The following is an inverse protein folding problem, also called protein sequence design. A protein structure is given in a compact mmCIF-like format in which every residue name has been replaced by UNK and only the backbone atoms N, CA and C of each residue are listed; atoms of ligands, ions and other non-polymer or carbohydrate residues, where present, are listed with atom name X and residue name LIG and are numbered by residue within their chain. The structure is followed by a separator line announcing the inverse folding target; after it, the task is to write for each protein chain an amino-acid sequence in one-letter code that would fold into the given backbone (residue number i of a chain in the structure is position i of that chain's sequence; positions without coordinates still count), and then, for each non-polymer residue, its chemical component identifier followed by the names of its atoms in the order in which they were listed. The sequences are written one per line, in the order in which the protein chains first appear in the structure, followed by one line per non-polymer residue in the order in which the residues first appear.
data_IF_830693691214
#
_entry.id   IF_830693691214
#
_cell.length_a   1.000
_cell.length_b   1.000
_cell.length_c   1.000
_cell.angle_alpha   90.00
_cell.angle_beta   90.00
_cell.angle_gamma   90.00
#
_symmetry.space_group_name_H-M   'P 1'
#
loop_
_entity.id
_entity.type
_entity.pdbx_description
1 polymer ?
#
# COMPACT_ATOMS: atom_id res chain seq x y z
N UNK A 1 -27.34 -16.59 -77.65
CA UNK A 1 -27.42 -17.71 -76.60
C UNK A 1 -26.28 -17.90 -76.12
N UNK A 2 -25.51 -17.22 -75.88
CA UNK A 2 -23.68 -17.78 -76.05
C UNK A 2 -23.63 -17.95 -73.91
N UNK A 3 -23.31 -19.03 -73.78
CA UNK A 3 -23.30 -19.85 -72.26
C UNK A 3 -21.80 -19.34 -72.23
N UNK A 4 -21.71 -18.21 -70.72
CA UNK A 4 -20.98 -18.04 -70.72
C UNK A 4 -20.37 -18.92 -69.57
N UNK A 5 -19.15 -19.94 -69.95
CA UNK A 5 -18.13 -20.71 -69.30
C UNK A 5 -17.51 -20.06 -68.04
N UNK A 6 -17.83 -20.25 -67.17
CA UNK A 6 -17.36 -19.67 -65.85
C UNK A 6 -15.86 -20.50 -66.06
N UNK A 7 -14.43 -19.98 -66.15
CA UNK A 7 -13.49 -20.29 -65.70
C UNK A 7 -13.39 -21.30 -64.22
N UNK A 8 -12.47 -22.28 -64.60
CA UNK A 8 -12.75 -23.22 -63.18
C UNK A 8 -11.37 -22.58 -62.20
N UNK A 9 -12.04 -22.26 -60.83
CA UNK A 9 -11.00 -21.37 -60.20
C UNK A 9 -9.86 -22.69 -60.16
N UNK A 10 -8.70 -21.90 -59.86
CA UNK A 10 -7.46 -22.78 -59.53
C UNK A 10 -7.43 -23.30 -58.38
N UNK A 11 -7.10 -24.48 -58.58
CA UNK A 11 -7.17 -25.26 -57.05
C UNK A 11 -6.06 -24.49 -56.03
N UNK A 12 -5.99 -24.56 -55.22
CA UNK A 12 -5.27 -23.65 -54.21
C UNK A 12 -4.21 -24.95 -53.51
N UNK A 13 -2.97 -25.04 -53.99
CA UNK A 13 -2.36 -25.92 -53.45
C UNK A 13 -2.04 -26.08 -52.22
N UNK A 14 -2.66 -27.59 -51.60
CA UNK A 14 -3.01 -27.95 -50.24
C UNK A 14 -1.56 -27.50 -49.78
N UNK A 15 -0.94 -26.60 -49.04
CA UNK A 15 0.25 -26.33 -48.10
C UNK A 15 -0.12 -27.72 -46.66
N UNK A 16 0.85 -29.05 -46.96
CA UNK A 16 0.65 -29.80 -45.32
C UNK A 16 1.09 -29.29 -44.74
N UNK A 17 2.42 -28.78 -44.50
CA UNK A 17 3.19 -27.95 -43.69
C UNK A 17 2.25 -26.67 -42.91
N UNK A 18 1.51 -26.17 -43.53
CA UNK A 18 0.62 -24.81 -43.10
C UNK A 18 -0.43 -25.57 -42.35
N UNK A 19 -0.84 -26.34 -42.98
CA UNK A 19 -1.90 -27.05 -41.98
C UNK A 19 -1.41 -27.66 -40.69
N UNK A 20 -0.67 -28.56 -40.36
CA UNK A 20 0.79 -29.16 -39.70
C UNK A 20 0.98 -28.19 -38.47
N UNK A 21 1.10 -26.43 -39.28
CA UNK A 21 1.90 -25.47 -38.57
C UNK A 21 0.72 -24.81 -37.55
N UNK A 22 -0.65 -24.92 -38.28
CA UNK A 22 -2.07 -24.26 -37.72
C UNK A 22 -2.64 -25.00 -36.50
N UNK A 23 -2.49 -26.65 -36.39
CA UNK A 23 -2.95 -27.48 -35.54
C UNK A 23 -2.05 -27.39 -34.17
N UNK A 24 -0.43 -27.08 -35.06
CA UNK A 24 0.49 -27.18 -33.63
C UNK A 24 -0.01 -26.19 -32.67
N UNK A 25 -0.15 -24.98 -33.39
CA UNK A 25 -0.66 -23.98 -32.58
C UNK A 25 -1.95 -23.86 -31.89
N UNK A 26 -2.61 -24.50 -32.75
CA UNK A 26 -4.19 -24.59 -31.98
C UNK A 26 -4.03 -25.39 -30.75
N UNK A 27 -2.98 -26.74 -30.88
CA UNK A 27 -3.30 -27.72 -29.95
C UNK A 27 -2.30 -27.01 -28.83
N UNK A 28 -1.54 -26.10 -28.67
CA UNK A 28 -0.35 -25.15 -28.08
C UNK A 28 -1.61 -24.23 -27.41
N UNK A 29 -2.00 -23.69 -28.00
CA UNK A 29 -3.21 -22.53 -27.23
C UNK A 29 -4.43 -23.34 -26.75
N UNK A 30 -5.07 -24.41 -26.87
CA UNK A 30 -5.70 -25.53 -26.20
C UNK A 30 -5.19 -25.62 -24.80
N UNK A 31 -3.88 -26.31 -24.73
CA UNK A 31 -3.18 -27.09 -24.00
C UNK A 31 -2.91 -25.31 -22.92
N UNK A 32 -2.52 -23.76 -23.18
CA UNK A 32 -2.36 -23.41 -22.42
C UNK A 32 -3.33 -22.32 -21.98
N UNK A 33 -4.89 -22.78 -22.88
CA UNK A 33 -5.99 -22.46 -22.36
C UNK A 33 -6.56 -23.09 -20.50
N UNK A 34 -6.12 -24.31 -20.57
CA UNK A 34 -6.44 -25.31 -20.08
C UNK A 34 -5.57 -25.39 -18.68
N UNK A 35 -4.22 -24.60 -19.20
CA UNK A 35 -3.60 -24.52 -17.83
C UNK A 35 -3.72 -23.20 -17.05
N UNK A 36 -3.94 -21.84 -17.65
CA UNK A 36 -4.40 -20.52 -16.91
C UNK A 36 -6.05 -21.14 -16.28
N UNK A 37 -6.85 -22.03 -16.96
CA UNK A 37 -8.18 -21.93 -16.65
C UNK A 37 -7.94 -23.01 -15.21
N UNK A 38 -7.11 -23.99 -15.13
CA UNK A 38 -6.56 -24.84 -13.72
C UNK A 38 -6.15 -23.88 -12.69
N UNK A 39 -5.20 -22.89 -13.43
CA UNK A 39 -4.91 -22.18 -12.26
C UNK A 39 -5.60 -21.01 -11.64
N UNK A 40 -6.83 -20.56 -12.24
CA UNK A 40 -7.77 -19.69 -11.82
C UNK A 40 -8.85 -20.49 -11.03
N UNK A 41 -8.95 -21.93 -11.38
CA UNK A 41 -9.91 -22.27 -10.96
C UNK A 41 -9.70 -22.40 -9.11
N UNK A 42 -10.54 -22.80 -8.30
CA UNK A 42 -10.38 -22.62 -7.17
C UNK A 42 -9.88 -24.26 -6.69
N UNK A 43 -9.88 -24.76 -5.80
CA UNK A 43 -9.36 -25.93 -4.96
C UNK A 43 -9.96 -26.74 -5.87
N UNK A 44 -9.71 -28.36 -6.17
CA UNK A 44 -9.86 -29.22 -6.88
C UNK A 44 -9.17 -30.32 -7.11
N UNK A 45 -9.45 -31.32 -6.87
CA UNK A 45 -8.65 -32.86 -6.94
C UNK A 45 -8.05 -32.85 -8.33
N UNK A 46 -8.45 -32.03 -9.59
CA UNK A 46 -7.50 -32.14 -10.53
C UNK A 46 -6.59 -30.92 -10.39
N UNK A 47 -6.25 -29.88 -9.54
CA UNK A 47 -6.00 -28.85 -9.61
C UNK A 47 -4.75 -29.73 -8.10
N UNK A 48 -4.87 -30.24 -7.57
CA UNK A 48 -4.14 -30.70 -6.30
C UNK A 48 -3.23 -31.82 -6.71
N UNK A 49 -3.69 -32.35 -7.94
CA UNK A 49 -2.98 -33.13 -8.44
C UNK A 49 -1.92 -33.00 -9.57
N UNK A 50 -2.23 -31.82 -10.51
CA UNK A 50 -1.25 -31.09 -11.15
C UNK A 50 0.18 -30.76 -10.14
N UNK A 51 -0.57 -29.99 -9.03
CA UNK A 51 0.18 -28.99 -7.89
C UNK A 51 0.41 -27.44 -8.09
N UNK A 52 0.06 -26.93 -7.43
CA UNK A 52 0.24 -25.54 -7.10
C UNK A 52 1.77 -24.82 -7.73
N UNK A 53 2.75 -25.78 -7.31
CA UNK A 53 3.96 -25.80 -7.24
C UNK A 53 4.67 -25.41 -9.16
N UNK A 54 3.59 -26.35 -9.83
CA UNK A 54 3.89 -26.83 -11.26
C UNK A 54 3.15 -25.50 -12.01
N UNK A 55 2.18 -25.47 -11.53
CA UNK A 55 1.08 -24.66 -11.95
C UNK A 55 1.54 -22.64 -12.12
N UNK A 56 2.28 -22.70 -11.14
CA UNK A 56 3.08 -21.65 -11.03
C UNK A 56 4.35 -21.26 -11.82
N UNK A 57 5.05 -22.25 -11.58
CA UNK A 57 6.47 -22.32 -12.51
C UNK A 57 5.58 -22.25 -14.08
N UNK A 58 4.93 -22.38 -14.63
CA UNK A 58 4.29 -22.31 -16.25
C UNK A 58 3.68 -20.79 -16.10
N UNK A 59 3.07 -20.12 -15.17
CA UNK A 59 2.57 -19.60 -15.22
C UNK A 59 3.00 -18.10 -14.68
N UNK A 60 3.66 -17.60 -13.77
CA UNK A 60 5.00 -16.63 -13.09
C UNK A 60 5.73 -16.42 -13.93
N UNK A 61 6.45 -17.06 -15.07
CA UNK A 61 7.05 -16.44 -16.05
C UNK A 61 6.15 -15.11 -16.84
N UNK A 62 4.93 -15.40 -17.51
CA UNK A 62 4.25 -14.44 -18.38
C UNK A 62 3.68 -13.66 -17.34
N UNK A 63 3.50 -13.93 -16.43
CA UNK A 63 2.67 -13.31 -15.36
C UNK A 63 3.47 -12.59 -13.95
N UNK A 64 4.40 -12.03 -14.60
CA UNK A 64 5.18 -11.35 -13.08
C UNK A 64 4.66 -9.95 -13.00
N UNK A 65 3.64 -9.46 -12.94
CA UNK A 65 2.55 -8.77 -12.45
C UNK A 65 2.73 -8.41 -10.69
N UNK A 66 3.28 -9.26 -10.21
CA UNK A 66 3.63 -9.28 -8.74
C UNK A 66 4.86 -9.42 -8.33
N UNK A 67 5.30 -8.04 -7.21
CA UNK A 67 6.47 -8.26 -6.96
C UNK A 67 7.91 -7.93 -7.81
N UNK A 68 8.55 -8.08 -8.80
CA UNK A 68 9.80 -7.96 -9.11
C UNK A 68 9.63 -7.42 -10.24
N UNK A 69 9.69 -6.50 -10.33
CA UNK A 69 10.54 -5.59 -11.46
C UNK A 69 9.71 -5.40 -12.73
N UNK A 70 8.42 -4.44 -13.21
CA UNK A 70 8.09 -3.80 -14.61
C UNK A 70 6.71 -4.69 -14.78
N UNK A 71 5.58 -4.61 -14.08
CA UNK A 71 3.82 -4.87 -14.44
C UNK A 71 3.55 -3.98 -14.35
N UNK A 72 2.63 -3.51 -15.41
CA UNK A 72 0.97 -2.77 -15.05
C UNK A 72 0.59 -2.73 -13.27
N UNK A 73 1.07 -1.68 -12.86
CA UNK A 73 0.78 -1.31 -11.44
C UNK A 73 2.37 -1.47 -10.45
N UNK A 74 3.30 -1.65 -10.94
CA UNK A 74 4.66 -1.89 -10.25
C UNK A 74 4.76 -1.11 -9.16
N UNK A 75 4.75 -0.69 -7.77
CA UNK A 75 4.48 -0.29 -6.87
C UNK A 75 5.89 0.41 -6.93
N UNK A 76 5.71 1.61 -7.56
CA UNK A 76 7.02 2.50 -7.32
C UNK A 76 7.56 3.41 -6.04
N UNK A 77 6.96 3.04 -5.48
CA UNK A 77 7.20 3.94 -4.10
C UNK A 77 6.38 3.06 -2.89
N UNK A 78 6.61 2.85 -1.67
CA UNK A 78 6.12 2.19 -0.41
C UNK A 78 5.94 3.16 0.83
N UNK A 79 5.22 3.50 0.81
CA UNK A 79 5.15 4.44 2.32
C UNK A 79 4.21 3.82 3.60
N UNK A 80 4.83 4.05 4.99
CA UNK A 80 4.63 3.64 5.93
C UNK A 80 4.33 4.79 6.88
N UNK A 81 3.12 4.25 7.84
CA UNK A 81 2.44 5.33 9.15
C UNK A 81 2.68 4.25 10.13
N UNK A 82 3.07 4.92 11.06
CA UNK A 82 3.52 4.13 12.36
C UNK A 82 3.38 5.15 13.70
N UNK A 83 2.57 4.20 14.26
CA UNK A 83 1.55 5.11 16.08
C UNK A 83 2.66 4.29 16.84
N UNK A 84 2.71 5.40 17.96
CA UNK A 84 3.57 5.19 19.35
C UNK A 84 2.52 5.64 20.12
N UNK A 85 2.21 4.87 21.91
CA UNK A 85 1.44 6.37 22.56
C UNK A 85 2.06 6.24 24.13
N UNK A 86 1.83 6.97 24.34
CA UNK A 86 2.44 7.20 25.78
C UNK A 86 1.13 6.80 26.39
N UNK A 87 1.27 5.56 27.20
CA UNK A 87 -0.09 5.38 27.94
C UNK A 87 -0.15 5.61 29.86
N UNK A 88 -1.04 5.56 30.23
CA UNK A 88 -0.97 4.86 31.39
C UNK A 88 -2.42 4.18 32.04
N UNK A 89 -1.48 3.08 32.30
CA UNK A 89 -2.43 2.28 32.74
C UNK A 89 -3.60 2.74 34.06
N UNK A 90 -4.63 2.18 34.27
CA UNK A 90 -5.70 2.58 35.70
C UNK A 90 -4.80 1.52 36.78
N UNK A 91 -4.77 3.16 37.83
CA UNK A 91 -4.21 2.43 39.01
C UNK A 91 -2.48 2.82 38.82
N UNK A 92 -1.71 2.72 37.51
CA UNK A 92 -0.36 3.30 37.79
C UNK A 92 -0.12 4.66 37.72
N UNK A 93 0.65 5.00 38.68
CA UNK A 93 1.52 6.01 38.74
C UNK A 93 2.59 6.57 37.51
N UNK A 94 2.86 5.56 36.66
CA UNK A 94 4.10 6.30 35.58
C UNK A 94 3.04 5.83 34.11
N UNK A 95 4.11 6.52 33.11
CA UNK A 95 2.89 6.49 32.06
C UNK A 95 4.18 5.47 31.67
N UNK A 96 3.47 4.40 30.95
CA UNK A 96 4.37 3.56 29.89
C UNK A 96 4.30 4.20 28.49
N UNK A 97 6.00 4.04 27.73
CA UNK A 97 5.64 4.65 26.66
C UNK A 97 5.49 2.63 25.56
N UNK A 98 4.83 2.60 24.45
CA UNK A 98 4.38 1.59 23.88
C UNK A 98 5.21 1.67 22.62
N UNK A 99 5.81 0.41 22.08
CA UNK A 99 6.11 -0.06 20.92
C UNK A 99 5.78 1.31 19.51
N UNK A 100 6.37 0.74 18.30
CA UNK A 100 5.81 1.38 17.19
C UNK A 100 4.94 0.41 16.81
N UNK A 101 3.77 0.70 15.78
CA UNK A 101 2.89 0.29 15.37
C UNK A 101 2.63 0.37 14.03
N UNK A 102 2.95 -0.26 12.93
CA UNK A 102 3.34 0.04 11.43
C UNK A 102 1.69 -0.23 11.38
N UNK A 103 0.88 0.85 11.03
CA UNK A 103 -0.86 0.23 10.84
C UNK A 103 -0.82 0.40 8.93
N UNK A 104 0.18 0.87 8.06
CA UNK A 104 0.31 0.69 6.90
C UNK A 104 0.59 -1.05 6.80
N UNK A 105 1.06 -1.19 7.76
CA UNK A 105 1.22 -3.05 7.08
C UNK A 105 0.34 -3.36 7.73
N UNK A 106 -0.61 -3.23 8.86
CA UNK A 106 -1.79 -4.01 9.64
C UNK A 106 -2.64 -3.89 7.74
N UNK A 107 -2.87 -3.04 7.97
CA UNK A 107 -4.15 -2.73 6.83
C UNK A 107 -3.49 -3.11 5.46
N UNK A 108 -2.45 -3.57 4.96
CA UNK A 108 -2.08 -4.36 4.01
C UNK A 108 -2.34 -5.90 4.20
N UNK A 109 -1.85 -6.36 5.38
CA UNK A 109 -2.31 -8.11 5.87
C UNK A 109 -3.43 -8.03 6.01
N UNK A 110 -4.24 -7.33 6.31
CA UNK A 110 -6.05 -7.58 5.99
C UNK A 110 -6.51 -7.78 4.80
N UNK A 111 -6.19 -6.82 4.23
CA UNK A 111 -6.57 -6.87 2.42
C UNK A 111 -5.71 -7.73 1.31
N UNK A 112 -4.64 -8.45 1.86
CA UNK A 112 -3.31 -9.41 0.90
C UNK A 112 -5.05 -10.56 0.14
N UNK A 113 -6.12 -10.97 0.77
CA UNK A 113 -6.96 -12.03 -0.15
C UNK A 113 -8.44 -11.51 -0.22
N UNK A 114 -8.63 -9.69 0.16
CA UNK A 114 -10.13 -9.35 -0.46
C UNK A 114 -10.06 -8.71 -1.97
N UNK A 115 -11.06 -9.58 -2.31
CA UNK A 115 -11.23 -9.08 -4.05
C UNK A 115 -12.13 -7.80 -3.97
N UNK A 116 -12.49 -7.10 -2.88
CA UNK A 116 -13.21 -5.92 -2.77
C UNK A 116 -12.98 -5.53 -1.37
N UNK A 117 -11.64 -4.65 -1.37
CA UNK A 117 -10.88 -4.25 -0.25
C UNK A 117 -11.80 -2.92 0.07
N UNK A 118 -12.70 -2.49 1.06
CA UNK A 118 -13.38 -1.49 2.01
C UNK A 118 -12.23 -0.43 1.64
N UNK A 119 -12.60 0.84 0.75
CA UNK A 119 -11.69 2.29 0.81
C UNK A 119 -11.12 2.53 2.28
N UNK A 120 -11.17 2.11 3.70
CA UNK A 120 -11.21 2.75 4.70
C UNK A 120 -9.65 2.13 5.25
N UNK A 121 -9.55 0.93 4.66
CA UNK A 121 -8.34 0.36 4.87
C UNK A 121 -6.77 0.74 3.76
N UNK A 122 -7.14 1.73 2.98
CA UNK A 122 -6.17 2.85 2.70
C UNK A 122 -5.68 3.78 3.18
N UNK A 123 -6.53 4.24 4.34
CA UNK A 123 -6.58 5.19 5.26
C UNK A 123 -5.27 5.89 5.79
N UNK A 124 -4.28 4.76 6.21
CA UNK A 124 -2.88 4.91 6.94
C UNK A 124 -1.99 4.98 5.82
N UNK A 125 -2.19 4.64 4.47
CA UNK A 125 -1.15 4.77 3.72
C UNK A 125 -2.02 5.98 2.59
N UNK A 126 -3.09 6.16 2.86
CA UNK A 126 -3.27 7.78 2.21
C UNK A 126 -2.52 8.82 3.07
N UNK A 127 -2.75 9.21 4.58
CA UNK A 127 -2.23 9.50 5.32
C UNK A 127 -0.32 9.37 5.38
N UNK A 128 0.04 8.49 5.43
CA UNK A 128 1.36 8.42 4.83
C UNK A 128 2.12 9.32 3.59
N UNK A 129 1.40 8.87 2.43
CA UNK A 129 1.71 9.72 1.39
C UNK A 129 1.52 11.42 1.61
N UNK A 130 0.22 12.02 2.10
CA UNK A 130 0.11 13.22 2.14
C UNK A 130 1.03 13.83 3.14
N UNK A 131 1.32 13.10 4.45
CA UNK A 131 2.33 13.41 5.13
C UNK A 131 3.91 13.50 4.67
N UNK A 132 4.12 12.20 3.93
CA UNK A 132 5.45 12.29 3.32
C UNK A 132 5.95 13.57 2.31
N UNK A 133 4.26 13.80 1.62
CA UNK A 133 5.01 15.09 0.80
C UNK A 133 5.05 16.63 1.07
N UNK A 134 4.27 16.50 2.68
CA UNK A 134 4.30 17.65 3.41
C UNK A 134 5.80 17.76 3.74
N UNK A 135 6.05 16.64 4.24
CA UNK A 135 7.27 16.86 5.22
C UNK A 135 8.11 16.97 3.65
N UNK A 136 8.13 16.91 2.85
CA UNK A 136 9.13 16.88 1.56
C UNK A 136 9.02 18.29 1.12
N UNK A 137 8.09 18.90 1.42
CA UNK A 137 8.13 20.41 1.09
C UNK A 137 8.52 21.31 2.08
N UNK A 138 9.10 20.94 3.01
CA UNK A 138 9.61 21.93 4.23
C UNK A 138 10.96 21.38 4.38
N UNK A 139 11.77 22.80 4.75
CA UNK A 139 13.41 22.67 4.58
C UNK A 139 13.87 22.03 5.73
N UNK A 140 14.70 21.20 5.90
CA UNK A 140 15.84 20.47 7.13
C UNK A 140 15.23 21.18 8.52
N UNK A 141 15.78 22.44 8.39
CA UNK A 141 15.48 22.86 9.94
C UNK A 141 13.76 23.28 10.21
N UNK A 142 12.49 22.95 8.99
CA UNK A 142 11.63 23.23 9.70
C UNK A 142 11.02 21.92 9.67
N UNK A 143 11.48 20.67 9.43
CA UNK A 143 11.47 19.40 9.76
C UNK A 143 11.69 19.25 11.17
N UNK A 144 13.10 19.36 11.47
CA UNK A 144 14.08 19.77 13.08
C UNK A 144 12.55 19.84 13.89
N UNK A 145 11.99 21.51 13.36
CA UNK A 145 11.34 21.68 14.53
C UNK A 145 9.71 20.96 14.30
N UNK A 146 9.50 20.24 13.62
CA UNK A 146 8.08 19.27 13.49
C UNK A 146 8.66 18.02 14.49
N UNK A 147 9.53 17.58 14.68
CA UNK A 147 10.32 16.41 15.05
C UNK A 147 10.28 17.10 16.76
N UNK A 148 10.48 18.29 17.31
CA UNK A 148 10.32 18.94 18.23
C UNK A 148 9.66 19.25 19.45
N UNK A 149 8.29 19.18 18.33
CA UNK A 149 7.10 19.87 19.16
C UNK A 149 6.63 19.06 20.41
N UNK A 150 6.30 19.35 21.75
CA UNK A 150 5.56 18.76 22.42
C UNK A 150 4.19 18.42 22.66
N UNK A 151 3.19 18.12 23.09
CA UNK A 151 2.15 18.18 23.40
C UNK A 151 1.44 18.75 23.64
N UNK A 152 1.85 19.91 24.09
CA UNK A 152 0.75 21.14 24.42
C UNK A 152 1.06 22.23 23.59
N UNK A 153 2.11 22.19 22.48
CA UNK A 153 2.46 22.90 21.44
C UNK A 153 1.23 23.21 20.66
N UNK A 154 0.35 23.91 21.25
CA UNK A 154 -0.84 24.00 19.76
C UNK A 154 -0.72 24.35 18.38
N UNK A 155 -1.31 24.04 17.54
CA UNK A 155 -1.53 24.46 15.82
C UNK A 155 -0.98 25.70 15.68
N UNK A 156 -1.44 26.79 16.61
CA UNK A 156 -0.70 28.15 16.60
C UNK A 156 0.49 28.27 16.76
N UNK A 157 1.20 28.22 17.59
CA UNK A 157 2.63 28.04 17.95
C UNK A 157 3.23 26.99 16.92
N UNK A 158 2.92 26.07 16.51
CA UNK A 158 3.34 24.87 15.37
C UNK A 158 3.63 26.22 14.05
N UNK A 159 2.40 26.83 13.73
CA UNK A 159 2.46 27.73 12.91
C UNK A 159 3.42 28.59 12.81
N UNK A 160 3.24 29.15 13.82
CA UNK A 160 4.13 30.65 14.21
C UNK A 160 5.67 30.50 13.80
N UNK A 161 6.06 28.64 14.58
CA UNK A 161 7.13 28.96 14.30
C UNK A 161 7.65 28.09 13.25
N UNK A 162 6.81 27.85 12.18
CA UNK A 162 7.18 27.67 10.82
C UNK A 162 7.25 28.69 9.58
N UNK A 163 6.08 30.01 9.99
CA UNK A 163 6.63 30.78 9.77
C UNK A 163 7.76 31.71 9.99
N UNK A 164 8.37 31.56 11.41
CA UNK A 164 9.31 32.28 11.33
C UNK A 164 10.50 31.71 10.95
N UNK A 165 10.38 30.95 10.42
CA UNK A 165 11.75 29.29 9.84
C UNK A 165 11.08 29.81 7.95
N UNK A 166 10.26 30.55 7.65
CA UNK A 166 10.70 30.89 6.35
C UNK A 166 9.42 30.04 5.43
N UNK A 167 9.00 29.13 6.32
CA UNK A 167 8.19 28.04 5.57
C UNK A 167 6.85 28.72 4.84
N UNK A 168 6.81 28.51 3.31
CA UNK A 168 5.83 29.51 2.81
C UNK A 168 4.17 29.49 3.54
N UNK A 169 3.29 29.83 3.56
CA UNK A 169 2.05 29.63 4.21
C UNK A 169 1.13 28.74 3.48
N UNK A 170 1.55 28.08 2.22
CA UNK A 170 0.71 26.94 1.55
C UNK A 170 1.37 25.51 1.92
N UNK A 171 2.52 25.34 2.07
CA UNK A 171 3.06 24.15 2.67
C UNK A 171 2.79 24.60 4.43
N UNK A 172 3.25 25.35 4.83
CA UNK A 172 2.49 25.43 6.43
C UNK A 172 0.74 24.92 6.72
N UNK A 173 -0.01 25.25 5.75
CA UNK A 173 -1.44 24.96 5.71
C UNK A 173 -1.70 24.14 5.43
N UNK A 174 -1.03 23.27 4.48
CA UNK A 174 -0.87 21.45 3.72
C UNK A 174 -0.65 20.95 5.05
N UNK A 175 0.37 20.80 6.00
CA UNK A 175 1.18 20.15 6.31
C UNK A 175 0.45 20.23 7.81
N UNK A 176 -0.59 21.55 8.08
CA UNK A 176 -1.30 21.27 9.49
C UNK A 176 -2.38 21.02 9.40
N UNK A 177 -2.84 20.53 8.11
CA UNK A 177 -4.16 19.89 7.82
C UNK A 177 -3.93 18.95 8.00
N UNK A 178 -2.79 18.08 7.53
CA UNK A 178 -2.16 16.38 7.48
C UNK A 178 -1.76 16.15 8.82
N UNK A 179 -1.13 16.85 9.92
CA UNK A 179 -1.00 16.70 11.19
C UNK A 179 -1.99 16.60 11.76
N UNK A 180 -2.95 17.69 11.75
CA UNK A 180 -3.99 17.24 12.11
C UNK A 180 -5.07 16.20 12.08
N UNK A 181 -4.99 15.51 10.59
CA UNK A 181 -5.92 14.51 10.37
C UNK A 181 -4.85 13.18 11.10
N UNK A 182 -3.53 12.79 10.71
CA UNK A 182 -2.58 12.52 11.35
C UNK A 182 -2.41 11.67 12.91
N UNK A 183 -2.79 13.38 13.74
CA UNK A 183 -3.27 13.81 14.71
C UNK A 183 -4.66 12.66 15.53
N UNK A 184 -6.04 12.92 14.65
CA UNK A 184 -6.75 11.81 15.03
C UNK A 184 -7.06 10.98 14.89
N UNK A 185 -6.31 10.66 13.63
CA UNK A 185 -6.31 8.95 13.19
C UNK A 185 -5.55 8.17 14.24
N UNK A 186 -4.31 8.58 14.78
CA UNK A 186 -3.53 8.20 15.81
C UNK A 186 -3.94 8.47 17.01
N UNK A 187 -4.54 9.28 17.41
CA UNK A 187 -5.50 8.98 18.66
C UNK A 187 -6.35 8.12 18.80
N UNK A 188 -7.58 8.65 17.82
CA UNK A 188 -8.60 6.38 17.81
C UNK A 188 -8.27 5.31 17.63
N UNK A 189 -6.55 5.21 16.92
CA UNK A 189 -6.15 4.20 16.51
C UNK A 189 -5.67 3.51 18.07
N UNK A 190 -4.97 4.09 18.50
CA UNK A 190 -4.34 3.81 20.15
C UNK A 190 -5.13 4.06 21.29
N UNK A 191 -6.20 4.51 20.95
CA UNK A 191 -7.36 4.46 21.89
C UNK A 191 -7.99 3.28 22.29
N UNK A 192 -8.55 2.16 20.33
CA UNK A 192 -8.54 0.93 20.48
C UNK A 192 -8.05 0.40 20.61
N UNK A 193 -6.78 0.32 20.41
CA UNK A 193 -5.40 -0.71 20.60
C UNK A 193 -5.16 -0.95 22.49
N UNK A 194 -5.55 0.03 23.04
CA UNK A 194 -4.81 0.34 24.73
C UNK A 194 -5.66 0.98 25.77
N UNK A 195 -7.27 0.54 25.22
CA UNK A 195 -8.00 0.74 25.96
C UNK A 195 -8.63 2.48 26.37
N UNK A 196 -9.36 2.79 25.80
CA UNK A 196 -9.38 4.41 25.53
C UNK A 196 -9.03 5.16 26.32
N UNK A 197 -8.96 5.27 27.81
CA UNK A 197 -8.54 6.37 28.53
C UNK A 197 -7.30 6.31 28.55
N UNK A 198 -6.39 5.38 28.93
CA UNK A 198 -5.13 5.07 28.84
C UNK A 198 -4.22 6.07 28.43
N UNK A 199 -4.63 6.14 27.17
CA UNK A 199 -3.57 7.05 26.25
C UNK A 199 -3.28 8.59 26.89
N UNK A 200 -2.40 8.48 27.03
CA UNK A 200 -2.27 10.46 27.51
C UNK A 200 -1.34 11.11 26.29
N UNK A 201 -0.72 10.61 25.60
CA UNK A 201 0.02 11.24 24.26
C UNK A 201 -0.16 10.30 23.41
N UNK A 202 -0.35 10.88 21.87
CA UNK A 202 0.27 9.84 20.56
C UNK A 202 1.57 10.83 19.80
N UNK A 203 2.00 9.92 19.61
CA UNK A 203 3.35 10.20 18.44
C UNK A 203 3.25 9.44 17.22
N UNK A 204 3.39 9.89 16.11
CA UNK A 204 3.66 9.24 14.75
C UNK A 204 4.49 9.42 13.58
N UNK A 205 5.12 8.70 12.69
CA UNK A 205 6.24 8.63 12.24
C UNK A 205 6.02 8.11 10.76
N UNK A 206 6.39 8.59 9.73
CA UNK A 206 5.86 8.27 8.52
C UNK A 206 7.42 7.96 7.40
N UNK A 207 7.45 6.77 6.80
CA UNK A 207 8.04 6.40 6.05
C UNK A 207 8.05 6.36 4.47
N UNK A 208 8.78 6.53 3.85
CA UNK A 208 8.66 6.71 1.97
C UNK A 208 10.05 6.18 1.90
N UNK A 209 10.23 4.72 1.08
CA UNK A 209 10.95 4.66 0.43
C UNK A 209 10.34 4.33 -1.51
N UNK A 210 11.26 4.40 -2.24
CA UNK A 210 11.10 4.17 -3.88
C UNK A 210 12.32 2.98 -4.44
N UNK A 211 11.98 2.95 -5.16
CA UNK A 211 12.42 1.63 -5.69
C UNK A 211 13.96 1.73 -6.47
N UNK A 212 14.89 0.55 -6.08
CA UNK A 212 16.07 0.74 -6.12
C UNK A 212 16.69 1.52 -7.53
N UNK A 213 17.63 1.92 -7.78
CA UNK A 213 17.87 2.66 -9.16
C UNK A 213 17.99 1.44 -10.05
N UNK A 214 17.73 1.67 -11.62
CA UNK A 214 17.42 0.59 -12.70
C UNK A 214 18.90 -0.24 -12.47
N UNK A 215 20.09 0.10 -12.38
CA UNK A 215 21.34 -0.74 -12.38
C UNK A 215 20.95 -1.57 -10.94
N UNK A 216 20.29 -1.72 -10.31
CA UNK A 216 19.96 -2.78 -9.03
C UNK A 216 18.91 -3.37 -9.16
N UNK A 217 17.73 -3.13 -9.70
CA UNK A 217 16.64 -3.81 -9.29
C UNK A 217 16.57 -5.27 -9.92
N UNK A 218 17.61 -5.88 -10.64
CA UNK A 218 17.68 -7.25 -10.32
C UNK A 218 18.17 -7.98 -9.54
N UNK A 219 18.59 -7.33 -8.56
CA UNK A 219 19.18 -7.78 -6.96
C UNK A 219 18.26 -7.35 -6.28
N UNK A 220 17.44 -6.21 -6.02
CA UNK A 220 17.44 -5.30 -4.47
C UNK A 220 15.66 -5.29 -5.11
N UNK A 221 14.46 -5.72 -4.30
CA UNK A 221 13.03 -5.17 -4.74
C UNK A 221 12.58 -4.06 -3.93
N UNK A 222 11.97 -3.48 -3.44
CA UNK A 222 11.45 -2.34 -3.07
C UNK A 222 11.38 -2.81 -1.34
N UNK A 223 11.38 -4.13 -1.02
CA UNK A 223 11.62 -4.18 0.40
C UNK A 223 12.44 -4.69 1.17
N UNK A 224 13.78 -4.27 0.13
CA UNK A 224 15.18 -4.02 1.01
C UNK A 224 15.63 -2.96 0.11
N UNK A 225 14.70 -1.71 0.38
CA UNK A 225 15.12 -0.42 0.56
C UNK A 225 14.77 -0.35 1.60
N UNK A 226 15.39 0.87 2.63
CA UNK A 226 15.46 1.03 3.90
C UNK A 226 14.03 2.40 4.17
N UNK A 227 13.59 2.59 4.59
CA UNK A 227 12.30 3.71 4.41
C UNK A 227 13.39 5.05 5.25
N UNK A 228 13.09 6.17 4.08
CA UNK A 228 13.21 7.40 4.49
C UNK A 228 12.31 8.08 5.35
N UNK A 229 12.89 7.89 7.06
CA UNK A 229 11.62 8.41 7.79
C UNK A 229 11.76 9.88 8.53
N UNK A 230 10.46 10.28 8.71
CA UNK A 230 10.17 11.30 9.14
C UNK A 230 9.07 11.76 10.48
N UNK A 231 10.05 11.79 11.52
CA UNK A 231 9.48 11.62 12.85
C UNK A 231 8.63 13.23 13.23
N UNK A 232 7.34 13.13 14.02
CA UNK A 232 6.76 13.96 14.37
C UNK A 232 7.14 13.82 15.96
N UNK A 233 6.86 14.89 16.67
CA UNK A 233 6.77 15.76 17.92
C UNK A 233 5.66 15.19 18.61
N UNK A 234 5.75 15.33 19.89
CA UNK A 234 4.40 14.35 20.62
C UNK A 234 2.76 15.61 20.01
N UNK A 235 1.77 14.88 20.08
CA UNK A 235 0.36 15.53 20.47
C UNK A 235 -0.36 15.21 21.64
N UNK A 236 -1.25 15.65 22.14
CA UNK A 236 -2.24 15.64 22.64
C UNK A 236 -3.37 14.67 22.05
N UNK A 237 -4.01 13.86 22.80
CA UNK A 237 -5.04 13.21 22.36
C UNK A 237 -6.28 13.36 21.80
N UNK A 238 -6.71 13.04 20.62
CA UNK A 238 -8.27 13.48 20.41
C UNK A 238 -8.82 12.81 20.82
N UNK A 239 -9.63 13.03 21.21
CA UNK A 239 -11.19 11.80 22.14
C UNK A 239 -11.95 11.17 21.19
N UNK A 240 -12.41 12.28 20.42
CA UNK A 240 -13.99 12.00 19.14
C UNK A 240 -14.98 11.80 19.28
N UNK A 241 -15.53 11.72 18.81
CA UNK A 241 -17.03 11.17 19.07
C UNK A 241 -17.23 9.77 19.74
N UNK A 242 -18.41 9.65 19.57
CA UNK A 242 -18.68 7.98 20.43
C UNK A 242 -19.41 7.05 19.03
N UNK A 243 -19.47 7.52 18.35
CA UNK A 243 -19.52 7.03 16.56
C UNK A 243 -17.96 6.72 16.09
N UNK A 244 -17.31 7.72 16.42
CA UNK A 244 -15.96 8.09 15.56
C UNK A 244 -15.10 6.92 16.96
N UNK A 245 -15.16 6.61 18.02
CA UNK A 245 -14.20 5.70 18.91
C UNK A 245 -15.17 4.01 18.35
N UNK A 246 -16.14 3.91 17.87
CA UNK A 246 -16.89 2.69 17.72
C UNK A 246 -16.54 2.29 16.65
N UNK A 247 -16.21 3.21 15.74
CA UNK A 247 -15.89 2.91 14.13
C UNK A 247 -14.31 2.52 13.98
N UNK A 248 -13.70 3.00 14.99
CA UNK A 248 -12.31 2.43 15.50
C UNK A 248 -12.14 1.35 15.89
N UNK A 249 -12.78 0.49 17.11
CA UNK A 249 -12.79 -0.49 17.72
C UNK A 249 -13.02 -1.59 16.77
N UNK A 250 -14.28 -1.28 15.71
CA UNK A 250 -14.35 -2.54 14.33
C UNK A 250 -13.55 -2.43 13.67
N UNK A 251 -12.44 -1.27 13.62
CA UNK A 251 -11.02 -1.13 12.79
C UNK A 251 -10.16 -2.21 13.19
N UNK A 252 -9.70 -1.90 14.07
CA UNK A 252 -8.41 -2.18 14.90
C UNK A 252 -8.61 -3.57 15.76
N UNK A 253 -9.95 -4.08 15.79
CA UNK A 253 -10.14 -5.27 16.61
C UNK A 253 -11.33 -6.44 16.26
N UNK A 254 -10.29 -6.60 14.54
CA UNK A 254 -11.12 -7.84 13.61
C UNK A 254 -9.67 -8.56 13.35
#
# INVERSE_FOLDING_TARGET
MEIMDSEPGTPVPSRPWQRWSILSLAVLAAVHSVVLMLWLAPSSPLRDAVGSSNLASYVDPYFQQGDNGVGIGAQFVDESFSIRALIRPEGAKKTTLTTWVDVTAVERRSTVHDLDPARVHATARRLATNLNLAMFNLEPEQRKLIRSVKALDGVTKVRAALTKNGANARSITSFLAYDQMATQFASLYARSLYDGDQVVQVQYRVGRRTVPPFADRDKKTLADVDYRIFYFGWRLPFRGSTEARAAFDSYVKK
#
